data_IF_769505135823
#
_entry.id   IF_769505135823
#
_cell.length_a   1.000
_cell.length_b   1.000
_cell.length_c   1.000
_cell.angle_alpha   90.00
_cell.angle_beta   90.00
_cell.angle_gamma   90.00
#
_symmetry.space_group_name_H-M   'P 1'
#
loop_
_entity.id
_entity.type
_entity.pdbx_description
1 polymer ?
#
# COMPACT_ATOMS: atom_id res chain seq x y z
N UNK A 1 -24.96 -4.93 9.54
CA UNK A 1 -23.36 -3.65 9.69
C UNK A 1 -24.06 -1.98 9.36
N UNK A 2 -23.28 -1.20 10.64
CA UNK A 2 -23.78 -0.12 10.89
C UNK A 2 -22.41 -0.03 9.68
N UNK A 3 -23.59 1.98 9.18
CA UNK A 3 -22.74 2.47 8.37
C UNK A 3 -20.90 2.69 9.24
N UNK A 4 -21.06 3.12 9.91
CA UNK A 4 -19.90 3.25 10.78
C UNK A 4 -18.78 2.02 10.89
N UNK A 5 -19.46 1.11 10.46
CA UNK A 5 -17.79 -0.11 10.90
C UNK A 5 -17.13 -0.39 10.05
N UNK A 6 -15.85 0.08 10.28
CA UNK A 6 -14.66 -0.12 9.99
C UNK A 6 -14.20 -1.04 9.66
N UNK A 7 -13.42 -1.13 8.58
CA UNK A 7 -13.51 -2.56 7.76
C UNK A 7 -11.89 -2.06 6.76
N UNK A 8 -11.24 -3.59 7.00
CA UNK A 8 -10.30 -3.54 6.30
C UNK A 8 -10.29 -4.28 4.67
N UNK A 9 -10.70 -3.79 3.43
CA UNK A 9 -10.56 -3.71 2.39
C UNK A 9 -9.42 -4.51 1.68
N UNK A 10 -8.24 -4.24 2.00
CA UNK A 10 -6.88 -4.79 1.79
C UNK A 10 -5.83 -4.30 2.27
N UNK A 11 -4.73 -5.48 2.15
CA UNK A 11 -3.40 -5.58 2.67
C UNK A 11 -2.49 -5.54 1.92
N UNK A 12 -1.22 -4.87 1.89
CA UNK A 12 -0.06 -5.08 0.84
C UNK A 12 1.32 -4.52 1.42
N UNK A 13 2.29 -5.17 1.17
CA UNK A 13 3.42 -4.19 1.24
C UNK A 13 4.80 -4.40 0.80
N UNK A 14 6.06 -3.75 0.96
CA UNK A 14 7.23 -4.45 0.06
C UNK A 14 7.58 -5.55 0.70
N UNK A 15 8.93 -5.96 0.21
CA UNK A 15 9.82 -6.69 0.92
C UNK A 15 10.77 -6.11 1.50
N UNK A 16 11.24 -6.73 2.92
CA UNK A 16 11.98 -5.57 4.40
C UNK A 16 13.64 -6.14 2.96
N UNK A 17 13.93 -4.59 3.03
CA UNK A 17 15.09 -4.41 2.99
C UNK A 17 16.02 -4.64 3.78
N UNK A 18 18.04 -4.70 3.32
CA UNK A 18 18.67 -5.13 3.94
C UNK A 18 19.47 -3.78 3.82
N UNK A 19 20.13 -2.74 5.12
CA UNK A 19 20.79 -1.77 4.74
C UNK A 19 21.50 -1.38 3.54
N UNK A 20 22.03 -0.83 2.41
CA UNK A 20 22.64 -0.86 1.36
C UNK A 20 22.11 -1.91 0.66
N UNK A 21 21.25 -2.54 0.63
CA UNK A 21 20.56 -3.73 -0.04
C UNK A 21 19.87 -3.39 -1.14
N UNK A 22 19.24 -4.31 -1.93
CA UNK A 22 18.34 -4.53 -2.79
C UNK A 22 17.36 -3.43 -3.02
N UNK A 23 16.77 -2.14 -2.34
CA UNK A 23 15.87 -1.73 -2.17
C UNK A 23 16.46 -0.22 -1.96
N UNK A 24 18.07 -0.31 -1.60
CA UNK A 24 18.60 1.21 -1.75
C UNK A 24 18.80 2.14 -2.43
N UNK A 25 18.40 1.81 -3.51
CA UNK A 25 18.14 2.61 -5.08
C UNK A 25 16.57 3.87 -4.59
N UNK A 26 15.35 2.74 -4.05
CA UNK A 26 14.26 3.77 -3.78
C UNK A 26 14.34 4.48 -2.24
N UNK A 27 13.95 5.47 -2.74
CA UNK A 27 12.71 6.52 -1.57
C UNK A 27 11.96 5.70 -0.79
N UNK A 28 11.95 6.34 0.31
CA UNK A 28 10.67 6.14 1.12
C UNK A 28 9.35 6.49 0.72
N UNK A 29 9.04 7.55 0.19
CA UNK A 29 8.37 7.93 -1.01
C UNK A 29 7.90 6.49 -2.06
N UNK A 30 8.79 6.32 -2.69
CA UNK A 30 8.58 5.11 -4.06
C UNK A 30 8.05 3.95 -3.27
N UNK A 31 8.46 3.47 -2.30
CA UNK A 31 8.36 2.17 -1.26
C UNK A 31 6.67 2.04 -1.28
N UNK A 32 6.54 2.99 -0.27
CA UNK A 32 4.74 3.08 0.21
C UNK A 32 4.22 3.61 -1.15
N UNK A 33 4.31 4.30 -2.40
CA UNK A 33 3.96 4.11 -3.36
C UNK A 33 3.71 2.77 -3.73
N UNK A 34 4.76 2.21 -3.80
CA UNK A 34 4.67 0.79 -4.57
C UNK A 34 3.39 -0.52 -3.86
N UNK A 35 3.63 -0.54 -2.61
CA UNK A 35 2.75 -0.82 -1.42
C UNK A 35 1.13 -0.58 -1.46
N UNK A 36 0.70 0.85 -1.76
CA UNK A 36 -0.46 1.95 -2.10
C UNK A 36 -1.06 1.33 -3.48
N UNK A 37 -0.57 1.29 -4.47
CA UNK A 37 -0.36 0.99 -5.53
C UNK A 37 -1.16 -0.77 -5.56
N UNK A 38 -0.65 -1.68 -4.45
CA UNK A 38 -0.33 -3.10 -4.90
C UNK A 38 -2.03 -3.29 -4.18
N UNK A 39 -1.81 -2.61 -2.64
CA UNK A 39 -3.21 -2.29 -1.67
C UNK A 39 -4.56 -1.81 -2.46
N UNK A 40 -4.62 -0.95 -3.50
CA UNK A 40 -5.53 -0.44 -4.01
C UNK A 40 -6.44 -1.46 -5.19
N UNK A 41 -4.86 -1.88 -6.33
CA UNK A 41 -5.08 -3.15 -7.10
C UNK A 41 -5.99 -4.43 -6.79
N UNK A 42 -5.60 -4.55 -5.85
CA UNK A 42 -6.21 -5.94 -4.38
C UNK A 42 -7.53 -5.56 -4.09
N UNK A 43 -7.99 -4.30 -3.99
CA UNK A 43 -9.15 -3.73 -3.07
C UNK A 43 -10.12 -3.88 -4.32
N UNK A 44 -10.05 -3.53 -5.90
CA UNK A 44 -10.91 -3.56 -6.74
C UNK A 44 -11.60 -2.10 -6.61
N UNK A 45 -10.91 -1.13 -6.05
CA UNK A 45 -11.24 0.59 -5.99
C UNK A 45 -10.31 1.06 -6.70
N UNK A 46 -10.63 2.19 -7.54
CA UNK A 46 -9.78 3.04 -7.87
C UNK A 46 -9.21 4.17 -6.89
N UNK A 47 -8.33 5.26 -7.41
CA UNK A 47 -7.53 6.18 -6.44
C UNK A 47 -8.51 7.16 -6.14
N UNK A 48 -9.75 7.52 -6.61
CA UNK A 48 -11.17 8.10 -6.16
C UNK A 48 -12.08 7.94 -5.35
N UNK A 49 -11.94 6.50 -4.97
CA UNK A 49 -12.14 6.27 -3.38
C UNK A 49 -11.53 6.53 -2.07
N UNK A 50 -10.65 6.97 -2.11
CA UNK A 50 -9.76 7.78 -1.15
C UNK A 50 -9.56 8.82 -0.64
N UNK A 51 -10.53 9.30 0.66
CA UNK A 51 -9.98 10.68 1.01
C UNK A 51 -9.27 11.25 2.06
#
# INVERSE_FOLDING_TARGET
MSTDDVVILSAARTPLGKIKGALASLTAVQLGTIALQKALERSGFGPEAVD
#
